data_IF_507465872249
#
_entry.id   IF_507465872249
#
_cell.length_a   1.000
_cell.length_b   1.000
_cell.length_c   1.000
_cell.angle_alpha   90.00
_cell.angle_beta   90.00
_cell.angle_gamma   90.00
#
_symmetry.space_group_name_H-M   'P 1'
#
loop_
_entity.id
_entity.type
_entity.pdbx_description
1 polymer ?
#
# COMPACT_ATOMS: atom_id res chain seq x y z
N UNK A 1 -4.53 19.69 5.31
CA UNK A 1 -5.60 19.54 3.87
C UNK A 1 -5.06 17.96 3.49
N UNK A 2 -4.07 17.88 3.01
CA UNK A 2 -3.78 15.75 2.50
C UNK A 2 -4.78 14.97 3.47
N UNK A 3 -4.56 14.44 4.25
CA UNK A 3 -4.94 13.81 5.50
C UNK A 3 -6.74 14.27 5.36
N UNK A 4 -7.39 15.26 5.12
CA UNK A 4 -8.78 15.30 5.44
C UNK A 4 -9.42 15.03 3.94
N UNK A 5 -8.51 14.71 2.78
CA UNK A 5 -9.39 14.66 2.09
C UNK A 5 -8.89 12.99 1.58
N UNK A 6 -7.70 12.02 2.28
CA UNK A 6 -7.65 10.56 2.75
C UNK A 6 -8.88 9.85 3.17
N UNK A 7 -9.34 11.02 4.44
CA UNK A 7 -9.62 10.53 5.69
C UNK A 7 -11.69 10.70 4.57
N UNK A 8 -11.75 10.96 3.51
CA UNK A 8 -13.12 11.21 2.76
C UNK A 8 -13.08 9.87 1.99
N UNK A 9 -11.97 9.36 1.61
CA UNK A 9 -12.11 8.21 0.54
C UNK A 9 -13.27 7.13 1.15
N UNK A 10 -14.00 6.37 0.69
CA UNK A 10 -14.38 5.43 1.21
C UNK A 10 -14.37 4.00 0.51
N UNK A 11 -13.97 4.07 -0.64
CA UNK A 11 -13.40 2.89 -1.92
C UNK A 11 -12.86 1.73 -0.95
N UNK A 12 -12.61 0.91 -0.69
CA UNK A 12 -11.84 -0.11 -0.15
C UNK A 12 -10.39 0.06 -1.49
N UNK A 13 -9.25 0.16 -0.47
CA UNK A 13 -7.81 0.57 -1.29
C UNK A 13 -6.83 -0.14 -1.20
N UNK A 14 -6.06 -0.89 -2.04
CA UNK A 14 -4.64 -1.26 -1.68
C UNK A 14 -3.71 -0.83 -2.24
N UNK A 15 -2.65 -0.31 -0.72
CA UNK A 15 -1.66 0.04 -1.40
C UNK A 15 -0.58 -1.25 -1.15
N UNK A 16 0.54 -1.22 -2.51
CA UNK A 16 1.37 -2.15 -1.93
C UNK A 16 3.02 -1.00 -1.87
N UNK A 17 3.72 -1.55 -1.16
CA UNK A 17 5.16 -0.71 -0.90
C UNK A 17 6.44 -2.20 -0.75
N UNK A 18 6.99 -1.96 -1.44
CA UNK A 18 8.38 -2.10 -1.60
C UNK A 18 9.05 -2.06 0.03
N UNK A 19 9.74 -2.74 0.07
CA UNK A 19 10.88 -2.64 1.66
C UNK A 19 11.95 -1.60 0.90
N UNK A 20 12.67 -1.78 0.32
CA UNK A 20 13.71 -0.47 -0.43
C UNK A 20 13.07 0.26 -1.21
N UNK A 21 11.95 1.14 -0.90
CA UNK A 21 11.53 2.71 -1.77
C UNK A 21 12.35 3.45 -1.43
N UNK A 22 11.68 4.74 -2.24
CA UNK A 22 13.02 5.91 -2.62
C UNK A 22 13.38 5.99 -1.22
N UNK A 23 14.47 6.68 -0.70
CA UNK A 23 14.88 7.53 0.85
C UNK A 23 14.05 9.00 0.55
N UNK A 24 13.75 9.55 0.13
CA UNK A 24 13.01 10.74 -0.09
C UNK A 24 11.59 11.35 0.58
N UNK A 25 11.06 10.06 1.37
CA UNK A 25 9.72 10.44 2.11
C UNK A 25 10.10 10.31 3.68
N UNK A 26 9.14 11.66 3.71
CA UNK A 26 9.39 12.18 4.82
C UNK A 26 8.30 10.83 5.75
N UNK A 27 8.93 10.21 6.61
CA UNK A 27 8.48 8.85 7.36
C UNK A 27 6.89 9.42 8.03
N UNK A 28 6.97 10.30 8.33
CA UNK A 28 6.38 10.74 9.78
C UNK A 28 4.69 11.12 8.70
N UNK A 29 4.98 12.02 7.90
CA UNK A 29 4.13 12.30 6.89
C UNK A 29 3.24 11.69 5.90
N UNK A 30 4.15 10.76 5.72
CA UNK A 30 3.56 9.29 5.23
C UNK A 30 2.74 8.28 6.19
N UNK A 31 2.84 7.98 7.50
CA UNK A 31 2.58 7.58 8.74
C UNK A 31 1.24 8.35 8.66
N UNK A 32 0.88 9.92 8.36
CA UNK A 32 -0.21 10.31 8.91
C UNK A 32 -0.99 10.50 8.01
N UNK A 33 -0.56 10.35 6.62
CA UNK A 33 -1.32 9.69 5.54
C UNK A 33 -2.03 8.58 5.56
N UNK A 34 -1.42 7.62 5.60
CA UNK A 34 -1.97 5.57 5.48
C UNK A 34 -2.43 6.27 6.57
N UNK A 35 -2.41 6.36 7.97
CA UNK A 35 -3.44 6.25 8.62
C UNK A 35 -4.56 7.61 8.49
N UNK A 36 -4.62 8.22 7.86
CA UNK A 36 -6.03 8.91 7.58
C UNK A 36 -7.06 8.10 6.74
N UNK A 37 -6.30 6.91 5.88
CA UNK A 37 -7.66 6.48 5.28
C UNK A 37 -7.89 5.39 5.27
N UNK A 38 -9.18 5.28 6.28
CA UNK A 38 -9.60 4.02 6.83
C UNK A 38 -10.47 3.09 6.48
N UNK A 39 -10.19 2.75 5.24
CA UNK A 39 -10.12 1.47 4.04
C UNK A 39 -9.37 1.07 3.52
N UNK A 40 -7.89 1.48 3.97
CA UNK A 40 -6.76 1.31 2.72
C UNK A 40 -5.80 0.03 3.89
N UNK A 41 -5.88 -1.22 2.87
CA UNK A 41 -4.85 -2.21 3.08
C UNK A 41 -3.78 -1.37 3.00
N UNK A 42 -2.48 -2.15 4.03
CA UNK A 42 -1.24 -1.62 3.32
C UNK A 42 0.00 -3.04 3.22
N UNK A 43 0.07 -2.96 2.14
CA UNK A 43 0.97 -4.40 2.50
C UNK A 43 2.23 -4.02 2.12
N UNK A 44 3.47 -5.03 2.22
CA UNK A 44 5.08 -4.35 1.91
C UNK A 44 5.49 -5.44 1.70
N UNK A 45 6.31 -5.57 0.21
CA UNK A 45 6.87 -6.85 -0.13
C UNK A 45 8.50 -7.03 -0.31
N UNK A 46 9.14 -7.59 -0.34
CA UNK A 46 10.31 -7.37 -0.69
C UNK A 46 10.54 -7.46 -1.98
N UNK A 47 11.50 -6.27 -2.19
CA UNK A 47 12.20 -5.67 -3.49
C UNK A 47 12.42 -4.26 -3.12
N UNK A 48 12.88 -3.56 -4.43
CA UNK A 48 12.92 -2.51 -4.95
C UNK A 48 11.91 -1.12 -5.47
N UNK A 49 11.99 -0.13 -5.79
CA UNK A 49 11.14 0.63 -6.44
C UNK A 49 10.31 0.38 -8.05
N UNK A 50 11.00 -0.68 -8.49
CA UNK A 50 10.18 -1.15 -10.12
C UNK A 50 9.75 -2.57 -9.53
N UNK A 51 9.40 -2.55 -8.03
CA UNK A 51 8.60 -4.44 -7.65
C UNK A 51 7.78 -5.22 -8.26
N UNK A 52 6.92 -4.25 -9.22
CA UNK A 52 6.29 -4.79 -10.30
C UNK A 52 6.78 -5.21 -11.38
N UNK A 53 7.53 -4.63 -11.88
CA UNK A 53 8.35 -5.30 -13.28
C UNK A 53 9.78 -6.22 -13.00
N UNK A 54 10.22 -6.22 -12.05
CA UNK A 54 11.86 -6.57 -11.70
C UNK A 54 12.07 -7.27 -11.33
N UNK A 55 11.72 -7.26 -10.01
CA UNK A 55 11.88 -7.97 -8.74
C UNK A 55 11.19 -8.79 -7.75
N UNK A 56 9.47 -8.40 -8.11
CA UNK A 56 8.60 -9.11 -6.59
C UNK A 56 6.83 -9.28 -7.64
N UNK A 57 7.24 -9.47 -8.89
CA UNK A 57 6.09 -9.45 -9.87
C UNK A 57 4.90 -10.58 -9.47
N UNK A 58 5.24 -11.61 -8.96
CA UNK A 58 4.22 -12.89 -8.50
C UNK A 58 3.71 -11.94 -6.77
N UNK A 59 4.21 -11.94 -6.45
CA UNK A 59 3.78 -10.82 -4.73
C UNK A 59 2.63 -10.07 -5.03
N UNK A 60 3.37 -9.18 -6.22
CA UNK A 60 2.51 -8.01 -6.75
C UNK A 60 0.72 -8.47 -6.74
N UNK A 61 1.20 -9.62 -7.93
CA UNK A 61 0.03 -10.11 -8.66
C UNK A 61 -0.98 -10.93 -7.83
N UNK A 62 -0.36 -11.88 -6.92
CA UNK A 62 -1.42 -12.61 -5.83
C UNK A 62 -1.49 -11.54 -4.72
N UNK A 63 -1.28 -10.85 -4.43
CA UNK A 63 -1.92 -9.72 -3.67
C UNK A 63 -2.52 -8.37 -4.01
N UNK A 64 -2.56 -8.52 -5.02
CA UNK A 64 -3.98 -7.31 -6.12
C UNK A 64 -5.04 -8.73 -6.15
N UNK A 65 -4.81 -10.10 -6.62
CA UNK A 65 -5.64 -11.19 -6.74
C UNK A 65 -6.67 -11.12 -5.54
N UNK A 66 -5.42 -11.39 -3.92
CA UNK A 66 -6.50 -11.56 -2.94
C UNK A 66 -7.37 -10.25 -2.38
N UNK A 67 -6.78 -9.09 -2.73
CA UNK A 67 -7.72 -8.01 -2.35
C UNK A 67 -8.88 -8.03 -3.72
N UNK A 68 -8.63 -7.74 -4.66
CA UNK A 68 -10.08 -8.16 -5.27
C UNK A 68 -10.84 -9.89 -5.01
N UNK A 69 -10.54 -10.84 -4.42
CA UNK A 69 -11.31 -11.69 -3.92
C UNK A 69 -12.04 -11.45 -2.66
N UNK A 70 -11.87 -10.12 -1.40
CA UNK A 70 -12.53 -9.62 -0.48
C UNK A 70 -11.43 -10.39 0.57
N UNK A 71 -10.18 -10.96 0.50
CA UNK A 71 -9.85 -12.13 1.27
C UNK A 71 -9.01 -10.72 2.05
N UNK A 72 -9.20 -10.42 3.08
CA UNK A 72 -8.22 -9.40 4.06
C UNK A 72 -7.10 -10.21 4.60
N UNK A 73 -6.55 -9.98 4.79
CA UNK A 73 -5.24 -10.50 5.14
C UNK A 73 -4.97 -10.23 7.01
N UNK A 74 -6.13 -10.16 7.70
CA UNK A 74 -5.65 -10.57 9.37
C UNK A 74 -5.69 -12.12 10.07
N UNK A 75 -4.15 -12.29 9.95
CA UNK A 75 -4.06 -13.40 10.49
C UNK A 75 -2.85 -13.40 11.05
#
# INVERSE_FOLDING_TARGET
>A
QVCAYLAAITAPSLLIMAEKTLGFVNKEDYQRRVAAHPNLQLVKLAGGHHLHIDDNVEGVASTVKAFLAGVTTDD
#
